data_IF_812116204438
#
_entry.id   IF_812116204438
#
_cell.length_a   1.000
_cell.length_b   1.000
_cell.length_c   1.000
_cell.angle_alpha   90.00
_cell.angle_beta   90.00
_cell.angle_gamma   90.00
#
_symmetry.space_group_name_H-M   'P 1'
#
loop_
_entity.id
_entity.type
_entity.pdbx_description
1 polymer ?
#
# COMPACT_ATOMS: atom_id res chain seq x y z
N UNK A 1 -17.19 4.43 67.25
CA UNK A 1 -17.83 4.20 66.21
C UNK A 1 -18.15 5.55 65.42
N UNK A 2 -19.24 6.33 65.80
CA UNK A 2 -19.80 7.65 65.15
C UNK A 2 -18.13 8.24 64.54
N UNK A 3 -16.73 8.32 65.66
CA UNK A 3 -15.60 9.49 65.30
C UNK A 3 -15.11 8.55 64.40
N UNK A 4 -14.62 7.46 64.31
CA UNK A 4 -14.63 6.72 62.61
C UNK A 4 -14.91 6.70 61.99
N UNK A 5 -16.82 6.75 61.96
CA UNK A 5 -17.59 7.05 60.55
C UNK A 5 -17.44 8.68 59.83
N UNK A 6 -16.90 9.75 61.13
CA UNK A 6 -17.35 11.02 60.60
C UNK A 6 -15.48 11.12 59.87
N UNK A 7 -14.37 11.01 60.62
CA UNK A 7 -13.30 10.94 59.73
C UNK A 7 -13.14 10.26 58.42
N UNK A 8 -14.11 9.03 58.15
CA UNK A 8 -14.08 7.70 56.81
C UNK A 8 -14.64 9.02 56.19
N UNK A 9 -16.12 9.67 56.50
CA UNK A 9 -16.56 10.59 55.56
C UNK A 9 -15.97 11.89 55.18
N UNK A 10 -15.20 12.49 56.05
CA UNK A 10 -14.13 13.76 55.81
C UNK A 10 -13.29 13.59 54.94
N UNK A 11 -12.78 12.01 54.79
CA UNK A 11 -11.58 11.82 54.38
C UNK A 11 -12.05 11.41 52.55
N UNK A 12 -13.18 10.86 52.71
CA UNK A 12 -13.98 10.15 51.46
C UNK A 12 -14.62 11.84 50.60
N UNK A 13 -15.04 12.49 51.39
CA UNK A 13 -15.04 13.87 50.62
C UNK A 13 -13.79 14.71 50.27
N UNK A 14 -12.69 14.40 50.90
CA UNK A 14 -11.54 15.18 50.67
C UNK A 14 -11.28 14.21 49.42
N UNK A 15 -10.73 13.19 48.99
CA UNK A 15 -10.43 12.34 47.89
C UNK A 15 -11.38 12.53 46.94
N UNK A 16 -12.97 12.79 47.17
CA UNK A 16 -14.03 13.10 46.30
C UNK A 16 -13.29 14.69 45.34
N UNK A 17 -13.60 15.64 46.36
CA UNK A 17 -12.92 16.88 45.98
C UNK A 17 -11.51 17.36 44.95
N UNK A 18 -10.36 16.28 45.45
CA UNK A 18 -9.62 15.96 44.91
C UNK A 18 -9.63 15.42 43.54
N UNK A 19 -10.19 14.08 43.56
CA UNK A 19 -10.92 14.24 42.23
C UNK A 19 -11.28 14.90 40.90
N UNK A 20 -12.57 15.75 41.45
CA UNK A 20 -13.50 16.17 40.44
C UNK A 20 -12.19 17.45 39.96
N UNK A 21 -11.66 17.98 40.86
CA UNK A 21 -10.62 18.79 40.45
C UNK A 21 -9.39 18.63 39.31
N UNK A 22 -9.53 17.07 39.10
CA UNK A 22 -8.45 16.36 38.25
C UNK A 22 -9.23 15.92 37.30
N UNK A 23 -9.92 15.24 37.27
CA UNK A 23 -10.41 14.50 36.12
C UNK A 23 -11.15 15.08 35.13
N UNK A 24 -11.37 16.74 35.43
CA UNK A 24 -11.60 17.23 33.63
C UNK A 24 -10.16 17.86 33.20
N UNK A 25 -9.40 17.63 33.58
CA UNK A 25 -8.03 18.58 33.41
C UNK A 25 -7.34 17.78 31.86
N UNK A 26 -8.15 17.56 31.01
CA UNK A 26 -7.52 16.83 29.58
C UNK A 26 -6.19 17.27 29.34
N UNK A 27 -5.66 18.15 29.24
CA UNK A 27 -4.32 18.74 29.06
C UNK A 27 -3.41 17.96 29.36
N UNK A 28 -3.47 17.16 30.58
CA UNK A 28 -2.04 16.18 31.45
C UNK A 28 -2.24 14.82 30.97
N UNK A 29 -3.21 15.03 30.00
CA UNK A 29 -3.58 13.16 29.37
C UNK A 29 -3.11 13.48 27.88
N UNK A 30 -1.60 12.32 27.40
CA UNK A 30 -1.45 12.50 26.28
C UNK A 30 -1.79 10.98 25.62
N UNK A 31 -2.09 11.11 24.78
CA UNK A 31 -2.49 9.54 23.65
C UNK A 31 -2.39 9.54 22.26
N UNK A 32 -1.14 8.53 22.06
CA UNK A 32 -0.94 8.14 20.89
C UNK A 32 -1.10 7.05 20.63
N UNK A 33 -1.66 6.31 19.28
CA UNK A 33 -1.76 4.76 18.95
C UNK A 33 -1.51 5.21 17.40
N UNK A 34 -0.55 3.96 17.72
CA UNK A 34 -0.15 3.87 15.79
C UNK A 34 0.12 2.05 15.51
N UNK A 35 0.64 1.98 14.79
CA UNK A 35 0.74 0.34 14.34
C UNK A 35 2.08 0.12 14.37
N UNK A 36 3.03 -1.08 14.70
CA UNK A 36 4.30 -1.51 14.71
C UNK A 36 5.28 -1.14 13.50
N UNK A 37 4.22 -1.39 12.35
CA UNK A 37 4.80 -0.70 11.05
C UNK A 37 4.08 -0.02 10.38
N UNK A 38 4.63 0.92 9.25
CA UNK A 38 3.83 1.99 8.25
C UNK A 38 3.02 1.14 7.21
N UNK A 39 3.63 -0.03 6.97
CA UNK A 39 2.53 -0.85 6.00
C UNK A 39 3.26 -2.37 6.08
N UNK A 40 2.26 -3.05 5.95
CA UNK A 40 2.47 -4.74 5.65
C UNK A 40 1.87 -5.16 4.37
N UNK A 41 2.00 -6.32 4.34
CA UNK A 41 1.39 -7.21 3.54
C UNK A 41 0.03 -7.60 4.16
N UNK A 42 -1.32 -7.79 2.99
CA UNK A 42 -2.44 -8.03 3.22
C UNK A 42 -2.49 -9.84 3.99
N UNK A 43 -3.12 -9.65 5.37
CA UNK A 43 -3.54 -10.61 6.11
C UNK A 43 -2.05 -11.24 7.22
N UNK A 44 -1.04 -9.82 6.88
CA UNK A 44 -0.17 -10.10 7.85
C UNK A 44 -0.08 -9.65 9.23
N UNK A 45 0.22 -10.32 10.59
CA UNK A 45 -0.09 -9.95 11.50
C UNK A 45 0.80 -8.47 12.08
N UNK A 46 0.36 -7.83 12.88
CA UNK A 46 0.95 -6.48 13.48
C UNK A 46 0.61 -6.00 14.68
N UNK A 47 1.02 -5.51 15.00
CA UNK A 47 0.63 -4.54 16.82
C UNK A 47 0.31 -3.47 16.74
N UNK A 48 -1.12 -3.23 16.89
CA UNK A 48 -1.12 -1.68 17.19
C UNK A 48 -1.21 -1.19 18.45
N UNK A 49 0.20 -0.35 19.31
CA UNK A 49 0.10 -0.08 20.78
C UNK A 49 -0.46 1.49 20.88
N UNK A 50 -1.20 1.41 21.81
CA UNK A 50 -2.02 2.37 22.20
C UNK A 50 -1.39 2.87 23.69
N UNK A 51 -0.84 4.04 23.33
CA UNK A 51 -0.14 4.24 24.83
C UNK A 51 -1.05 5.52 25.30
N UNK A 52 -1.09 6.00 26.66
CA UNK A 52 -1.92 6.95 27.58
C UNK A 52 -0.51 7.51 28.52
N UNK A 53 -0.32 8.68 28.63
CA UNK A 53 0.73 9.00 29.40
C UNK A 53 -0.47 10.86 29.95
N UNK A 54 0.24 10.03 31.09
CA UNK A 54 -0.07 11.47 32.56
C UNK A 54 1.08 12.42 32.58
N UNK A 55 0.93 13.17 32.13
CA UNK A 55 2.37 14.12 31.73
C UNK A 55 1.85 15.03 33.43
N UNK A 56 0.77 15.18 33.97
CA UNK A 56 0.68 16.05 35.51
C UNK A 56 1.03 14.94 36.29
N UNK A 57 1.17 15.30 37.68
CA UNK A 57 1.56 14.76 38.65
C UNK A 57 0.28 14.12 39.40
N UNK A 58 -0.87 14.70 39.09
CA UNK A 58 -2.01 13.99 39.61
C UNK A 58 -2.57 13.07 38.91
N UNK A 59 -2.39 12.23 39.57
CA UNK A 59 -3.75 10.72 39.03
C UNK A 59 -5.18 10.94 38.53
N UNK A 60 -5.16 10.15 37.18
CA UNK A 60 -6.34 10.25 37.00
C UNK A 60 -6.79 8.87 37.43
N UNK A 61 -8.23 8.85 38.03
CA UNK A 61 -8.53 7.60 38.85
C UNK A 61 -8.99 6.94 38.51
N UNK A 62 -10.34 7.01 37.53
CA UNK A 62 -10.65 6.57 35.97
C UNK A 62 -10.75 7.24 34.83
N UNK A 63 -10.10 6.52 33.97
CA UNK A 63 -10.40 6.42 32.31
C UNK A 63 -10.68 5.32 31.81
N UNK A 64 -11.88 5.68 30.91
CA UNK A 64 -12.31 4.90 29.83
C UNK A 64 -11.80 5.25 28.99
N UNK A 65 -11.37 4.55 28.13
CA UNK A 65 -10.79 4.98 26.77
C UNK A 65 -11.92 3.81 25.55
N UNK A 66 -12.43 4.58 24.60
CA UNK A 66 -12.87 4.20 23.29
C UNK A 66 -12.35 4.18 22.29
N UNK A 67 -11.69 3.39 21.62
CA UNK A 67 -10.70 3.19 20.27
C UNK A 67 -11.58 2.78 19.69
N UNK A 68 -11.66 3.78 18.26
CA UNK A 68 -12.24 3.60 17.06
C UNK A 68 -11.07 3.40 15.84
N UNK A 69 -11.58 1.39 15.65
CA UNK A 69 -10.58 1.09 14.67
C UNK A 69 -11.33 0.78 13.57
N UNK A 70 -10.83 0.35 12.25
CA UNK A 70 -11.97 0.44 11.34
C UNK A 70 -12.20 -1.01 11.14
N UNK A 71 -13.34 -1.67 10.54
CA UNK A 71 -14.69 -2.62 10.11
C UNK A 71 -13.21 -3.90 9.87
N UNK A 72 -12.37 -3.58 9.18
CA UNK A 72 -11.97 -4.41 8.46
C UNK A 72 -10.55 -5.11 9.35
N UNK A 73 -10.30 -4.38 10.06
CA UNK A 73 -9.22 -5.18 11.28
C UNK A 73 -9.31 -5.77 12.03
N UNK A 74 -8.96 -7.35 11.73
CA UNK A 74 -9.85 -8.46 12.24
C UNK A 74 -8.23 -8.73 13.47
N UNK A 75 -9.18 -8.86 14.92
CA UNK A 75 -8.49 -8.83 15.87
C UNK A 75 -7.84 -9.92 16.67
N UNK A 76 -6.69 -10.46 16.88
CA UNK A 76 -5.92 -11.81 17.14
C UNK A 76 -6.00 -11.98 18.46
N UNK A 77 -5.67 -11.23 19.19
CA UNK A 77 -5.18 -11.25 20.50
C UNK A 77 -5.72 -9.69 21.25
N UNK A 78 -6.35 -9.54 22.23
CA UNK A 78 -7.14 -8.50 22.90
C UNK A 78 -7.06 -8.59 24.55
N UNK A 79 -5.73 -9.66 24.79
CA UNK A 79 -5.96 -9.39 26.40
C UNK A 79 -6.06 -8.25 27.63
N UNK A 80 -5.78 -7.23 26.74
CA UNK A 80 -6.21 -5.75 27.79
C UNK A 80 -7.70 -5.05 27.68
N UNK A 81 -8.40 -5.65 26.24
CA UNK A 81 -9.30 -4.44 26.11
C UNK A 81 -11.02 -5.73 26.10
N UNK A 82 -11.49 -4.35 26.82
CA UNK A 82 -13.08 -5.44 27.02
C UNK A 82 -13.92 -4.88 25.46
N UNK A 83 -13.53 -6.06 24.36
CA UNK A 83 -14.79 -5.80 23.10
C UNK A 83 -15.70 -5.72 23.16
N UNK A 84 -16.76 -4.79 22.87
CA UNK A 84 -18.02 -4.44 22.30
C UNK A 84 -18.12 -4.36 20.78
N UNK A 85 -18.49 -5.16 20.43
CA UNK A 85 -19.08 -4.71 18.53
C UNK A 85 -19.98 -4.44 18.74
N UNK A 86 -19.82 -3.38 18.40
CA UNK A 86 -21.18 -2.44 18.06
C UNK A 86 -21.03 -0.99 16.57
N UNK A 87 -21.33 -1.02 15.64
CA UNK A 87 -21.62 -0.38 14.72
C UNK A 87 -21.52 -0.82 13.02
N UNK A 88 -21.90 -0.36 12.34
CA UNK A 88 -22.11 -0.87 11.11
C UNK A 88 -20.32 -0.65 10.25
N UNK A 89 -20.17 0.17 10.37
CA UNK A 89 -18.81 1.06 10.09
C UNK A 89 -17.36 0.99 10.60
N UNK A 90 -17.47 0.88 11.94
CA UNK A 90 -16.10 0.96 12.92
C UNK A 90 -15.85 -0.29 13.64
N UNK A 91 -14.96 -0.65 14.79
CA UNK A 91 -15.11 -1.62 15.97
C UNK A 91 -14.63 -0.58 16.95
N UNK A 92 -15.24 -0.77 17.75
CA UNK A 92 -15.28 0.36 19.13
C UNK A 92 -14.74 -1.09 20.43
N UNK A 93 -13.14 -0.38 20.42
CA UNK A 93 -12.45 -1.02 21.59
C UNK A 93 -12.63 -0.51 22.95
N UNK A 94 -13.44 -0.83 24.13
CA UNK A 94 -13.11 -0.10 25.26
C UNK A 94 -12.33 -0.69 26.60
N UNK A 95 -11.41 0.19 26.68
CA UNK A 95 -10.75 -0.34 28.02
C UNK A 95 -11.20 0.64 29.37
N UNK A 96 -10.42 0.24 30.71
CA UNK A 96 -10.29 1.03 31.80
C UNK A 96 -9.19 0.94 32.21
N UNK A 97 -8.53 2.09 32.54
CA UNK A 97 -7.41 2.38 33.39
C UNK A 97 -7.32 3.39 34.37
N UNK A 98 -6.41 3.09 35.71
CA UNK A 98 -6.21 3.77 36.64
C UNK A 98 -4.82 4.87 36.31
N UNK A 99 -4.99 5.99 35.58
CA UNK A 99 -3.26 6.60 35.27
C UNK A 99 -2.84 6.87 36.54
N UNK A 100 -1.89 6.53 36.87
CA UNK A 100 -1.03 7.45 38.16
C UNK A 100 -0.25 8.78 37.46
N UNK A 101 -0.06 9.70 38.35
CA UNK A 101 0.76 10.99 38.15
C UNK A 101 2.26 10.61 37.89
N UNK A 102 2.28 11.31 36.31
CA UNK A 102 3.48 10.58 35.60
C UNK A 102 3.56 9.38 35.61
N UNK A 103 2.79 8.79 35.37
CA UNK A 103 2.87 7.05 34.74
C UNK A 103 1.93 7.08 33.35
N UNK A 104 2.97 6.55 32.77
CA UNK A 104 2.39 5.92 31.01
C UNK A 104 2.04 4.37 30.94
N UNK A 105 0.55 4.71 30.84
CA UNK A 105 0.28 3.08 30.37
C UNK A 105 0.41 2.34 29.03
N UNK A 106 0.58 1.50 28.42
CA UNK A 106 1.18 0.88 26.97
C UNK A 106 0.40 -0.57 26.94
N UNK A 107 -0.73 -0.32 26.06
CA UNK A 107 -1.51 -1.33 25.46
C UNK A 107 -1.10 -1.98 23.64
N UNK A 108 -1.12 -3.01 23.87
CA UNK A 108 -1.00 -3.60 22.42
C UNK A 108 -2.34 -5.01 22.61
N UNK A 109 -2.58 -4.53 21.08
CA UNK A 109 -3.55 -5.45 20.51
C UNK A 109 -2.74 -5.84 19.48
N UNK A 110 -2.88 -7.24 19.15
CA UNK A 110 -2.38 -7.87 17.52
C UNK A 110 -3.95 -7.95 16.77
N UNK A 111 -3.69 -7.54 15.01
CA UNK A 111 -4.51 -7.77 14.39
C UNK A 111 -3.65 -7.51 12.95
N UNK A 112 -4.57 -8.24 12.42
CA UNK A 112 -4.37 -7.97 10.78
C UNK A 112 -5.74 -7.57 10.04
N UNK A 113 -5.16 -7.22 8.93
CA UNK A 113 -6.13 -6.49 7.84
C UNK A 113 -5.97 -7.30 6.79
N UNK A 114 -7.00 -7.87 5.44
CA UNK A 114 -7.08 -8.26 4.43
C UNK A 114 -6.87 -7.51 3.18
N UNK A 115 -7.87 -6.62 3.35
CA UNK A 115 -8.15 -5.65 2.47
C UNK A 115 -6.86 -4.64 2.22
N UNK A 116 -6.60 -3.91 1.14
CA UNK A 116 -6.00 -3.20 0.68
C UNK A 116 -6.43 -1.28 0.77
N UNK A 117 -5.95 -0.72 1.67
CA UNK A 117 -6.10 0.52 1.53
C UNK A 117 -5.06 1.11 2.64
N UNK A 118 -5.49 2.44 2.74
CA UNK A 118 -4.95 3.13 3.82
C UNK A 118 -5.79 3.30 5.00
N UNK A 119 -5.65 3.14 6.02
CA UNK A 119 -6.35 2.83 7.20
C UNK A 119 -5.35 3.63 8.64
N UNK A 120 -6.44 4.47 8.91
CA UNK A 120 -6.42 5.93 9.80
C UNK A 120 -6.99 5.15 11.07
N UNK A 121 -5.76 5.49 12.26
CA UNK A 121 -6.67 5.66 13.65
C UNK A 121 -6.84 6.85 14.33
N UNK A 122 -7.75 7.33 13.30
CA UNK A 122 -7.75 9.19 13.63
C UNK A 122 -8.05 9.65 15.53
N UNK A 123 -8.62 8.96 15.97
CA UNK A 123 -8.76 9.42 17.33
C UNK A 123 -9.63 8.46 18.34
N UNK A 124 -9.31 8.91 19.88
CA UNK A 124 -9.91 7.98 20.90
C UNK A 124 -11.02 8.92 21.73
N UNK A 125 -12.20 8.53 21.84
CA UNK A 125 -12.99 9.08 23.25
C UNK A 125 -12.53 8.55 24.31
N UNK A 126 -12.30 9.58 25.33
CA UNK A 126 -11.92 9.67 26.81
C UNK A 126 -12.48 10.03 27.49
N UNK A 127 -13.38 8.64 28.40
CA UNK A 127 -14.21 9.27 29.69
C UNK A 127 -13.95 9.53 30.74
N UNK A 128 -13.32 10.45 31.28
CA UNK A 128 -12.87 10.67 32.89
C UNK A 128 -13.87 10.52 34.19
N UNK A 129 -13.67 9.71 34.73
CA UNK A 129 -14.82 9.54 35.90
C UNK A 129 -14.14 9.67 37.10
N UNK A 130 -15.06 10.97 38.10
CA UNK A 130 -14.56 10.70 39.78
C UNK A 130 -14.36 9.50 40.37
N UNK A 131 -14.02 9.54 41.39
CA UNK A 131 -13.62 8.04 42.26
C UNK A 131 -15.10 7.74 42.63
N UNK A 132 -16.34 8.51 42.77
CA UNK A 132 -17.56 8.24 43.06
C UNK A 132 -18.54 8.01 42.15
N UNK A 133 -18.15 7.92 41.03
CA UNK A 133 -19.22 8.07 39.86
C UNK A 133 -20.16 8.95 39.67
N UNK A 134 -20.11 10.09 40.57
CA UNK A 134 -20.74 11.23 40.49
C UNK A 134 -20.60 12.24 39.32
N UNK A 135 -19.78 12.27 38.77
CA UNK A 135 -19.09 13.67 36.93
C UNK A 135 -18.25 12.30 36.09
N UNK A 136 -19.07 12.47 35.41
CA UNK A 136 -17.87 12.19 33.87
C UNK A 136 -17.74 13.40 33.02
N UNK A 137 -16.23 13.30 32.67
CA UNK A 137 -15.88 14.76 31.59
C UNK A 137 -15.57 13.49 30.12
N UNK A 138 -15.68 13.85 29.20
CA UNK A 138 -15.72 13.62 27.81
C UNK A 138 -14.50 14.21 27.24
N UNK A 139 -13.83 13.88 26.42
CA UNK A 139 -12.97 14.98 25.53
C UNK A 139 -12.68 13.86 24.72
N UNK A 140 -12.34 14.40 23.20
CA UNK A 140 -11.77 13.55 22.12
C UNK A 140 -10.13 13.84 22.19
N UNK A 141 -9.71 12.84 21.87
CA UNK A 141 -7.96 12.81 21.64
C UNK A 141 -7.67 12.38 20.09
N UNK A 142 -7.16 13.25 19.45
CA UNK A 142 -7.10 13.90 18.08
C UNK A 142 -5.26 12.29 18.11
N UNK A 143 -5.42 11.75 17.09
CA UNK A 143 -4.27 10.88 16.32
C UNK A 143 -3.67 10.86 15.04
N UNK A 144 -2.75 10.45 14.50
CA UNK A 144 -2.75 10.37 13.41
C UNK A 144 -1.45 9.51 12.75
N UNK A 145 -2.13 8.06 13.40
CA UNK A 145 -1.74 6.77 13.58
C UNK A 145 -1.94 6.35 12.45
N UNK A 146 -1.03 5.57 11.32
CA UNK A 146 -1.68 5.20 9.32
C UNK A 146 -0.87 4.03 9.21
N UNK A 147 -1.96 3.03 8.87
CA UNK A 147 -1.13 1.67 8.01
C UNK A 147 -1.52 1.83 7.15
N UNK A 148 -0.50 1.25 6.01
CA UNK A 148 -1.43 1.09 4.30
C UNK A 148 -0.75 -0.57 4.24
N UNK A 149 -2.17 -0.98 4.02
CA UNK A 149 -2.12 -2.61 2.96
C UNK A 149 -1.51 -2.62 1.93
N UNK A 150 -0.78 -3.26 1.30
CA UNK A 150 -0.32 -3.54 -0.17
C UNK A 150 -1.72 -4.20 -0.71
N UNK A 151 -1.70 -4.43 -2.32
CA UNK A 151 -2.47 -5.20 -3.16
C UNK A 151 -2.57 -6.24 -3.02
N UNK A 152 -3.36 -7.05 -2.82
CA UNK A 152 -3.47 -8.64 -2.77
C UNK A 152 -2.35 -8.98 -4.26
N UNK A 153 -1.60 -10.07 -4.46
CA UNK A 153 -1.37 -10.74 -5.65
C UNK A 153 -2.93 -11.56 -5.91
N UNK A 154 -2.31 -11.34 -7.71
CA UNK A 154 -3.41 -12.58 -8.31
C UNK A 154 -2.99 -14.04 -8.52
N UNK A 155 -3.28 -14.79 -8.23
CA UNK A 155 -2.92 -16.44 -8.42
C UNK A 155 -4.11 -16.52 -9.51
N UNK A 156 -3.94 -15.85 -10.69
CA UNK A 156 -4.09 -16.82 -11.72
C UNK A 156 -3.09 -16.63 -13.32
N UNK A 157 -2.95 -18.75 -13.23
CA UNK A 157 -1.94 -19.41 -14.15
C UNK A 157 -1.41 -18.46 -15.42
N UNK A 158 -2.83 -18.80 -16.07
CA UNK A 158 -3.32 -18.47 -17.55
C UNK A 158 -2.84 -17.00 -17.67
N UNK A 159 -3.35 -15.90 -16.98
CA UNK A 159 -2.47 -14.55 -17.11
C UNK A 159 -1.38 -14.69 -16.42
N UNK A 160 -0.35 -15.03 -16.07
CA UNK A 160 0.70 -15.22 -15.06
C UNK A 160 1.77 -15.86 -16.74
N UNK A 161 1.34 -16.81 -17.31
CA UNK A 161 2.12 -17.37 -18.55
C UNK A 161 1.71 -16.62 -19.41
N UNK A 162 0.87 -15.96 -19.63
CA UNK A 162 0.68 -15.60 -21.20
C UNK A 162 1.28 -14.03 -20.72
N UNK A 163 1.72 -13.30 -19.37
CA UNK A 163 2.61 -11.95 -19.13
C UNK A 163 4.12 -12.57 -19.24
N UNK A 164 4.36 -14.18 -18.92
CA UNK A 164 5.76 -14.34 -18.59
C UNK A 164 6.00 -14.66 -19.78
N UNK A 165 5.44 -15.04 -20.96
CA UNK A 165 5.90 -15.16 -22.43
C UNK A 165 6.04 -13.98 -22.95
N UNK A 166 5.38 -13.30 -22.84
CA UNK A 166 5.37 -11.37 -23.12
C UNK A 166 6.53 -11.08 -22.62
N UNK A 167 6.63 -11.06 -21.30
CA UNK A 167 8.30 -10.72 -20.94
C UNK A 167 9.42 -11.35 -21.09
N UNK A 168 9.35 -12.76 -21.28
CA UNK A 168 10.07 -13.20 -22.24
C UNK A 168 10.72 -12.68 -23.59
N UNK A 169 10.08 -12.33 -24.38
CA UNK A 169 10.24 -12.00 -25.09
C UNK A 169 10.89 -10.67 -25.38
N UNK A 170 10.53 -9.78 -24.32
CA UNK A 170 10.81 -8.39 -24.21
C UNK A 170 12.49 -8.51 -23.86
N UNK A 171 12.77 -9.62 -22.89
CA UNK A 171 14.18 -9.56 -22.22
C UNK A 171 15.25 -10.02 -23.58
N UNK A 172 14.38 -11.21 -24.35
CA UNK A 172 15.12 -11.85 -25.29
C UNK A 172 15.79 -10.03 -26.86
N UNK A 173 14.50 -9.28 -26.84
CA UNK A 173 15.00 -7.81 -27.58
C UNK A 173 15.87 -7.34 -26.81
N UNK A 174 15.82 -7.33 -25.63
CA UNK A 174 16.82 -6.55 -24.81
C UNK A 174 18.34 -6.48 -25.10
N UNK A 175 18.43 -8.05 -25.16
CA UNK A 175 19.90 -9.22 -25.22
C UNK A 175 20.17 -8.21 -26.79
N UNK A 176 19.59 -7.87 -27.37
CA UNK A 176 19.95 -8.07 -29.28
C UNK A 176 20.61 -6.38 -29.22
N UNK A 177 20.20 -5.30 -28.02
CA UNK A 177 19.91 -4.26 -27.94
C UNK A 177 21.29 -3.38 -27.18
N UNK A 178 22.49 -3.47 -27.33
CA UNK A 178 23.32 -3.31 -26.39
C UNK A 178 24.01 -1.40 -26.49
N UNK A 179 23.95 -0.90 -25.55
CA UNK A 179 24.89 0.53 -25.90
C UNK A 179 25.66 0.74 -26.11
N UNK A 180 26.21 1.31 -27.16
CA UNK A 180 27.75 1.10 -28.24
C UNK A 180 28.53 1.96 -26.95
N UNK A 181 27.77 2.84 -25.69
CA UNK A 181 28.66 4.19 -25.47
C UNK A 181 28.85 3.46 -24.13
N UNK A 182 28.35 2.38 -23.50
CA UNK A 182 28.78 2.27 -21.61
C UNK A 182 29.55 1.06 -21.97
N UNK A 183 30.75 0.76 -21.81
CA UNK A 183 31.55 -0.16 -21.65
C UNK A 183 31.42 -1.03 -20.46
N UNK A 184 30.78 -2.41 -20.24
CA UNK A 184 30.62 -2.80 -18.47
C UNK A 184 31.98 -3.90 -18.71
N UNK A 185 32.99 -4.06 -19.60
CA UNK A 185 33.96 -4.99 -19.58
C UNK A 185 34.55 -5.60 -20.33
N UNK A 186 35.41 -6.63 -20.38
CA UNK A 186 35.92 -7.20 -21.61
C UNK A 186 35.82 -8.67 -21.78
N UNK A 187 35.78 -9.23 -22.88
CA UNK A 187 35.78 -10.99 -22.64
C UNK A 187 36.97 -11.32 -23.85
N UNK A 188 37.19 -12.43 -24.21
CA UNK A 188 38.05 -13.19 -25.04
C UNK A 188 36.76 -12.99 -26.28
N UNK A 189 37.99 -12.59 -27.63
CA UNK A 189 37.29 -12.45 -29.01
C UNK A 189 36.85 -14.01 -29.26
N UNK A 190 35.57 -14.29 -29.86
CA UNK A 190 35.17 -15.49 -30.25
C UNK A 190 35.14 -15.99 -31.28
N UNK A 191 35.25 -15.10 -32.35
CA UNK A 191 35.34 -14.92 -34.15
C UNK A 191 34.34 -15.12 -34.84
N UNK A 192 32.94 -14.83 -33.77
CA UNK A 192 31.63 -14.69 -34.16
C UNK A 192 31.50 -13.15 -33.84
N UNK A 193 32.08 -11.95 -33.33
CA UNK A 193 31.78 -10.50 -33.18
C UNK A 193 32.30 -10.00 -33.90
N UNK A 194 31.61 -8.73 -34.81
CA UNK A 194 31.97 -7.82 -35.48
C UNK A 194 33.28 -7.22 -35.16
N UNK A 195 34.29 -6.88 -36.01
CA UNK A 195 35.35 -6.32 -35.79
C UNK A 195 35.39 -5.04 -34.99
N UNK A 196 33.85 -4.17 -35.25
CA UNK A 196 33.80 -2.85 -34.51
C UNK A 196 34.24 -2.93 -32.93
N UNK A 197 33.89 -3.74 -32.53
CA UNK A 197 33.74 -4.28 -30.86
C UNK A 197 35.00 -4.85 -30.16
N UNK A 198 35.92 -4.97 -31.25
CA UNK A 198 37.42 -4.95 -30.58
C UNK A 198 38.21 -4.01 -29.78
N UNK A 199 38.54 -4.33 -28.76
CA UNK A 199 39.38 -3.07 -27.87
C UNK A 199 40.57 -3.55 -28.54
N UNK A 200 41.04 -2.53 -29.04
CA UNK A 200 42.74 -2.34 -29.84
C UNK A 200 43.73 -2.54 -28.77
N UNK A 201 43.29 -1.47 -27.75
CA UNK A 201 44.36 -1.09 -26.81
C UNK A 201 44.13 -2.06 -25.74
N UNK A 202 43.12 -3.04 -25.16
CA UNK A 202 43.37 -4.53 -24.32
C UNK A 202 43.52 -5.26 -25.07
N UNK A 203 43.41 -5.49 -26.01
CA UNK A 203 44.04 -6.84 -26.79
C UNK A 203 45.64 -6.55 -27.28
N UNK A 204 46.07 -5.24 -27.39
CA UNK A 204 47.69 -5.39 -27.21
C UNK A 204 48.33 -5.56 -26.08
N UNK A 205 47.62 -5.15 -24.68
CA UNK A 205 48.17 -5.37 -23.72
C UNK A 205 47.80 -6.69 -23.32
N UNK A 206 47.19 -7.67 -23.62
CA UNK A 206 46.65 -8.96 -23.46
C UNK A 206 47.61 -10.31 -24.33
N UNK A 207 47.83 -9.68 -25.26
CA UNK A 207 47.93 -10.18 -26.53
C UNK A 207 47.65 -11.00 -27.41
N UNK A 208 45.57 -11.16 -26.89
CA UNK A 208 44.61 -11.55 -27.47
C UNK A 208 43.64 -10.90 -28.20
N UNK A 209 43.19 -11.24 -28.30
CA UNK A 209 41.54 -10.28 -29.53
C UNK A 209 41.21 -10.40 -28.01
N UNK A 210 40.51 -9.12 -27.70
CA UNK A 210 39.10 -8.63 -26.90
C UNK A 210 38.51 -7.97 -27.03
N UNK A 211 37.46 -7.92 -27.33
CA UNK A 211 35.78 -7.52 -27.15
C UNK A 211 35.52 -6.55 -26.26
N UNK A 212 34.69 -5.60 -26.50
CA UNK A 212 33.97 -4.70 -25.48
C UNK A 212 33.13 -5.12 -24.95
N UNK A 213 32.31 -5.65 -23.85
CA UNK A 213 31.71 -5.78 -23.51
C UNK A 213 30.72 -4.65 -23.13
N UNK A 214 29.25 -4.43 -23.87
CA UNK A 214 28.41 -3.24 -23.43
C UNK A 214 27.52 -3.61 -21.91
N UNK A 215 27.86 -2.45 -21.53
CA UNK A 215 26.02 -2.42 -20.57
C UNK A 215 25.05 -2.47 -21.56
N UNK A 216 24.29 -3.72 -20.97
CA UNK A 216 23.01 -3.71 -21.46
C UNK A 216 22.19 -2.47 -20.59
N UNK A 217 21.71 -1.60 -21.72
CA UNK A 217 20.93 0.09 -21.12
C UNK A 217 19.57 -0.28 -20.29
N UNK A 218 20.31 0.26 -19.29
CA UNK A 218 19.55 0.40 -17.80
C UNK A 218 18.20 1.36 -18.04
N UNK A 219 17.58 1.48 -19.03
CA UNK A 219 16.51 2.00 -19.59
C UNK A 219 15.38 1.65 -19.19
N UNK A 220 14.49 2.25 -19.00
CA UNK A 220 13.17 1.69 -18.38
C UNK A 220 12.32 0.84 -19.14
N UNK A 221 12.64 -0.53 -19.71
CA UNK A 221 12.24 -1.37 -20.86
C UNK A 221 10.78 -1.49 -20.87
N UNK A 222 10.05 -1.26 -20.10
CA UNK A 222 9.03 -1.72 -19.38
C UNK A 222 7.76 -0.11 -19.19
N UNK A 223 6.86 0.53 -19.89
CA UNK A 223 5.75 1.46 -18.74
C UNK A 223 4.53 0.67 -18.84
N UNK A 224 4.07 1.03 -17.32
CA UNK A 224 3.40 0.39 -16.75
C UNK A 224 2.02 1.30 -16.64
N UNK A 225 1.02 1.74 -17.66
CA UNK A 225 0.20 2.76 -17.24
C UNK A 225 -1.44 2.06 -16.34
N UNK A 226 -1.59 2.79 -15.40
CA UNK A 226 -2.69 2.12 -14.42
C UNK A 226 -3.90 3.12 -14.43
N UNK A 227 -5.13 2.75 -15.35
CA UNK A 227 -6.18 3.83 -15.43
C UNK A 227 -7.03 3.04 -14.43
N UNK A 228 -7.65 4.01 -13.85
CA UNK A 228 -9.20 3.85 -12.83
C UNK A 228 -10.45 4.65 -13.64
N UNK A 229 -9.82 5.30 -14.40
CA UNK A 229 -10.87 6.41 -15.05
C UNK A 229 -12.58 5.25 -14.62
N UNK A 230 -13.73 6.10 -13.86
CA UNK A 230 -14.92 5.84 -13.97
C UNK A 230 -15.42 5.80 -15.35
N UNK A 231 -16.38 4.73 -15.85
CA UNK A 231 -16.73 4.72 -16.80
C UNK A 231 -18.36 3.98 -16.89
N UNK A 232 -19.52 4.64 -15.74
CA UNK A 232 -20.57 4.67 -15.46
C UNK A 232 -21.80 3.44 -14.95
N UNK A 233 -20.87 2.37 -15.17
CA UNK A 233 -21.06 1.05 -14.09
C UNK A 233 -21.15 0.95 -13.12
N UNK A 234 -22.01 0.95 -11.97
CA UNK A 234 -21.52 1.27 -10.15
C UNK A 234 -21.44 -0.48 -9.92
N UNK A 235 -22.01 -1.52 -10.35
CA UNK A 235 -22.41 -2.86 -10.16
C UNK A 235 -21.59 -3.64 -9.97
N UNK A 236 -20.35 -3.45 -10.33
CA UNK A 236 -18.55 -3.85 -10.82
C UNK A 236 -17.62 -2.99 -10.39
N UNK A 237 -18.18 -1.68 -10.49
CA UNK A 237 -16.79 -0.99 -10.57
C UNK A 237 -15.95 -1.17 -9.58
N UNK A 238 -15.95 -1.11 -8.08
CA UNK A 238 -15.14 -1.14 -7.01
C UNK A 238 -14.25 -2.53 -7.28
N UNK A 239 -15.08 -3.67 -7.35
CA UNK A 239 -14.55 -4.99 -8.10
C UNK A 239 -13.45 -4.95 -8.50
N UNK A 240 -13.58 -4.73 -9.85
CA UNK A 240 -12.63 -4.20 -11.10
C UNK A 240 -11.14 -3.18 -10.59
N UNK A 241 -11.71 -1.90 -9.83
CA UNK A 241 -10.66 -1.29 -9.60
C UNK A 241 -9.99 -2.31 -8.52
N UNK A 242 -10.31 -2.70 -7.60
CA UNK A 242 -9.44 -3.98 -6.55
C UNK A 242 -8.59 -4.81 -7.36
N UNK A 243 -9.18 -5.27 -8.77
CA UNK A 243 -8.77 -5.92 -9.48
C UNK A 243 -7.69 -5.43 -10.74
N UNK A 244 -7.81 -4.04 -10.71
CA UNK A 244 -6.67 -3.47 -11.35
C UNK A 244 -5.58 -3.22 -10.55
N UNK A 245 -5.44 -3.01 -9.39
CA UNK A 245 -4.40 -2.77 -8.42
C UNK A 245 -3.60 -3.90 -8.23
N UNK A 246 -4.50 -4.98 -8.27
CA UNK A 246 -4.13 -6.43 -8.09
C UNK A 246 -3.01 -6.71 -8.95
N UNK A 247 -3.87 -6.62 -10.23
CA UNK A 247 -3.01 -7.19 -11.40
C UNK A 247 -1.22 -6.11 -11.65
N UNK A 248 -1.70 -4.89 -11.58
CA UNK A 248 -0.60 -4.00 -11.41
C UNK A 248 0.37 -4.46 -10.38
N UNK A 249 -0.06 -4.78 -9.28
CA UNK A 249 1.30 -5.02 -8.04
C UNK A 249 1.85 -6.58 -8.50
N UNK A 250 0.84 -7.41 -9.37
CA UNK A 250 1.19 -8.85 -9.96
C UNK A 250 2.69 -8.74 -10.75
N UNK A 251 2.31 -7.46 -11.81
CA UNK A 251 2.87 -6.93 -13.07
C UNK A 251 4.20 -6.69 -12.32
N UNK A 252 4.10 -5.76 -11.44
CA UNK A 252 5.64 -5.08 -10.69
C UNK A 252 6.37 -6.26 -10.39
N UNK A 253 5.44 -6.91 -9.47
CA UNK A 253 6.09 -8.21 -8.84
C UNK A 253 7.43 -8.88 -9.54
N UNK A 254 6.37 -9.68 -10.99
CA UNK A 254 6.81 -10.20 -12.17
C UNK A 254 8.61 -9.47 -12.81
N UNK A 255 8.16 -7.98 -12.82
CA UNK A 255 9.42 -7.22 -13.31
C UNK A 255 10.59 -6.85 -12.43
N UNK A 256 9.70 -6.92 -11.40
CA UNK A 256 11.72 -7.25 -9.99
C UNK A 256 12.12 -8.20 -9.95
N UNK A 257 11.17 -9.25 -9.91
CA UNK A 257 12.06 -10.80 -10.15
C UNK A 257 12.84 -11.13 -10.32
N UNK A 258 12.59 -10.46 -12.25
CA UNK A 258 13.47 -10.53 -13.36
C UNK A 258 14.42 -9.22 -13.80
N UNK A 259 14.37 -8.47 -12.61
CA UNK A 259 15.09 -7.15 -12.49
C UNK A 259 15.45 -5.97 -14.15
N UNK A 260 13.83 -6.15 -14.33
CA UNK A 260 13.99 -5.55 -15.26
C UNK A 260 13.08 -3.89 -14.74
N UNK A 261 13.84 -3.14 -15.09
CA UNK A 261 13.96 -1.77 -15.17
C UNK A 261 11.81 -1.13 -15.49
N UNK A 262 11.12 -0.77 -14.85
CA UNK A 262 10.29 0.06 -15.31
C UNK A 262 9.75 1.08 -14.82
N UNK A 263 8.32 2.03 -15.27
CA UNK A 263 8.05 2.97 -15.10
C UNK A 263 6.40 2.53 -14.61
N UNK A 264 5.76 3.05 -13.38
CA UNK A 264 4.53 3.00 -13.29
C UNK A 264 3.70 4.35 -13.12
N UNK A 265 2.87 4.67 -14.37
CA UNK A 265 2.24 5.91 -13.98
C UNK A 265 0.65 5.99 -14.30
N UNK A 266 -0.16 6.62 -13.30
CA UNK A 266 -1.43 6.03 -12.49
C UNK A 266 -2.39 7.45 -12.65
N UNK A 267 -3.43 7.08 -12.84
CA UNK A 267 -4.74 8.35 -12.83
C UNK A 267 -4.98 8.33 -11.43
N UNK A 268 -5.19 7.00 -10.26
CA UNK A 268 -5.63 7.02 -9.18
C UNK A 268 -4.98 8.47 -8.02
N UNK A 269 -5.55 8.52 -7.65
CA UNK A 269 -5.56 9.38 -6.35
C UNK A 269 -4.15 9.02 -5.23
N UNK A 270 -3.57 9.27 -5.27
CA UNK A 270 -2.76 8.81 -4.08
C UNK A 270 -2.25 9.81 -3.65
N UNK A 271 -1.96 9.47 -1.82
CA UNK A 271 -1.98 10.17 -0.40
C UNK A 271 -0.83 10.59 -0.61
N UNK A 272 0.14 11.09 -1.56
CA UNK A 272 1.24 12.03 -1.39
C UNK A 272 1.46 12.63 -2.84
N UNK A 273 0.17 12.98 -3.72
CA UNK A 273 0.28 13.33 -4.67
C UNK A 273 1.09 12.68 -6.08
N UNK A 274 2.06 11.87 -5.86
CA UNK A 274 2.93 11.47 -7.19
C UNK A 274 1.93 10.74 -7.89
N UNK A 275 1.84 10.79 -9.04
CA UNK A 275 0.94 9.77 -10.15
C UNK A 275 2.12 8.83 -11.57
N UNK A 276 3.63 9.40 -10.95
CA UNK A 276 4.44 8.20 -12.04
C UNK A 276 5.73 7.97 -11.01
N UNK A 277 6.02 6.84 -10.96
CA UNK A 277 6.97 5.99 -10.07
C UNK A 277 7.84 5.38 -11.31
N UNK A 278 9.02 5.19 -10.90
CA UNK A 278 10.61 4.36 -11.66
C UNK A 278 11.21 3.58 -10.54
N UNK A 279 11.34 2.33 -11.02
CA UNK A 279 11.71 1.46 -10.34
C UNK A 279 12.89 1.16 -11.36
N UNK A 280 14.55 1.06 -10.97
CA UNK A 280 15.08 0.28 -11.74
C UNK A 280 14.81 -1.23 -12.00
N UNK A 281 14.28 -2.05 -11.47
CA UNK A 281 14.33 -3.53 -11.31
C UNK A 281 14.79 -3.57 -10.06
N UNK A 282 14.60 -4.79 -9.55
CA UNK A 282 15.21 -4.99 -8.43
C UNK A 282 14.56 -5.29 -7.08
N UNK A 283 14.26 -5.84 -6.38
CA UNK A 283 13.22 -5.38 -5.05
C UNK A 283 13.65 -4.47 -4.10
N UNK A 284 14.20 -3.57 -4.27
CA UNK A 284 14.86 -1.89 -3.73
C UNK A 284 13.69 -1.12 -2.95
N UNK A 285 14.28 -0.15 -2.88
CA UNK A 285 13.45 1.44 -2.20
C UNK A 285 12.74 1.38 -3.04
N UNK A 286 12.65 1.66 -4.61
CA UNK A 286 11.61 2.15 -5.53
C UNK A 286 10.64 1.14 -5.58
N UNK A 287 10.67 -0.02 -5.67
CA UNK A 287 9.50 -1.16 -5.45
C UNK A 287 8.93 -1.05 -3.93
N UNK A 288 9.07 -0.85 -2.75
CA UNK A 288 8.11 -0.46 -2.13
C UNK A 288 7.78 0.83 -1.75
N UNK A 289 8.15 1.78 -2.27
CA UNK A 289 7.57 2.98 -2.79
C UNK A 289 6.06 2.80 -3.52
N UNK A 290 6.53 2.26 -4.82
CA UNK A 290 5.34 1.63 -5.63
C UNK A 290 4.18 0.93 -4.81
N UNK A 291 4.73 -0.13 -3.78
CA UNK A 291 3.73 -0.63 -3.40
C UNK A 291 3.03 -0.12 -2.57
N UNK A 292 3.55 0.83 -2.16
CA UNK A 292 2.97 2.11 -1.02
C UNK A 292 1.85 3.06 -1.69
N UNK A 293 2.04 3.36 -2.74
CA UNK A 293 1.62 4.02 -3.47
C UNK A 293 0.03 3.47 -4.16
N UNK A 294 0.35 1.94 -4.36
CA UNK A 294 -0.71 1.31 -5.13
C UNK A 294 -1.59 0.57 -3.46
N UNK A 295 -0.71 0.72 -2.34
CA UNK A 295 -1.69 0.27 -1.53
C UNK A 295 -2.44 1.58 -0.86
N UNK A 296 -2.18 2.61 -1.16
CA UNK A 296 -2.94 4.24 -0.77
C UNK A 296 -3.96 4.91 -1.54
N UNK A 297 -3.63 4.02 -2.44
CA UNK A 297 -4.56 4.54 -4.12
C UNK A 297 -5.68 4.82 -3.56
N UNK A 298 -6.61 5.51 -3.50
CA UNK A 298 -8.01 5.50 -3.67
C UNK A 298 -9.00 5.56 -4.61
N UNK A 299 -9.95 4.89 -4.70
CA UNK A 299 -11.23 4.65 -5.58
C UNK A 299 -11.62 5.91 -6.53
N UNK A 300 -10.62 6.81 -7.05
CA UNK A 300 -10.93 8.31 -7.71
C UNK A 300 -9.89 8.28 -9.06
N UNK A 301 -10.04 9.10 -10.29
CA UNK A 301 -9.21 9.04 -10.64
C UNK A 301 -9.01 10.79 -10.74
N UNK A 302 -7.33 11.40 -10.88
CA UNK A 302 -6.77 12.52 -11.23
C UNK A 302 -7.14 13.34 -12.22
N UNK A 303 -7.23 12.21 -13.31
CA UNK A 303 -7.17 12.71 -15.12
C UNK A 303 -7.89 11.39 -15.50
N UNK A 304 -8.18 12.63 -17.31
CA UNK A 304 -8.72 11.40 -18.07
C UNK A 304 -7.61 10.11 -18.43
N UNK A 305 -8.27 9.18 -18.79
CA UNK A 305 -7.36 8.32 -19.94
C UNK A 305 -6.49 8.66 -20.56
N UNK A 306 -6.95 9.82 -21.31
CA UNK A 306 -6.33 10.69 -22.67
C UNK A 306 -5.34 11.46 -22.03
N UNK A 307 -5.20 11.99 -20.93
CA UNK A 307 -4.67 13.17 -20.75
C UNK A 307 -2.99 11.97 -19.92
N UNK A 308 -3.74 10.95 -19.07
CA UNK A 308 -2.67 9.72 -18.46
C UNK A 308 -1.65 9.44 -19.73
N UNK A 309 -2.38 8.92 -20.76
CA UNK A 309 -1.38 8.54 -22.06
C UNK A 309 -0.58 9.71 -22.69
N UNK A 310 -1.07 10.83 -22.36
CA UNK A 310 -0.14 11.71 -23.37
C UNK A 310 1.19 12.00 -21.86
N UNK A 311 0.50 12.19 -20.61
CA UNK A 311 1.52 12.49 -19.88
C UNK A 311 2.80 11.47 -19.80
N UNK A 312 1.65 9.91 -19.88
CA UNK A 312 2.80 9.22 -19.94
C UNK A 312 3.92 8.76 -21.37
N UNK A 313 3.26 9.24 -22.33
CA UNK A 313 3.73 8.76 -23.66
C UNK A 313 5.16 10.45 -23.95
N UNK A 314 5.17 11.36 -22.88
CA UNK A 314 5.90 12.42 -22.83
C UNK A 314 7.31 12.08 -22.45
N UNK A 315 8.01 12.46 -23.55
CA UNK A 315 9.28 11.83 -22.95
C UNK A 315 9.53 10.28 -23.24
N UNK A 316 8.88 9.44 -23.92
CA UNK A 316 8.63 7.62 -24.15
C UNK A 316 9.53 7.66 -25.39
N UNK A 317 10.54 6.60 -25.17
CA UNK A 317 11.51 6.56 -26.23
C UNK A 317 10.56 5.54 -27.25
N UNK A 318 10.94 5.66 -28.36
CA UNK A 318 10.03 5.03 -29.52
C UNK A 318 9.95 2.97 -29.77
N UNK A 319 10.77 2.69 -28.93
CA UNK A 319 11.08 0.88 -28.47
C UNK A 319 10.73 0.55 -27.35
N UNK A 320 10.02 1.51 -26.16
CA UNK A 320 9.15 0.66 -24.73
C UNK A 320 7.95 0.19 -25.32
N UNK A 321 7.47 -1.26 -24.11
CA UNK A 321 6.49 -2.34 -24.13
C UNK A 321 5.57 -1.28 -23.43
N UNK A 322 4.54 -1.03 -24.19
CA UNK A 322 3.61 -0.38 -22.86
C UNK A 322 2.30 -1.54 -22.25
N UNK A 323 2.78 -2.35 -20.90
CA UNK A 323 1.60 -2.71 -20.37
C UNK A 323 0.42 -1.95 -20.00
N UNK A 324 -0.57 -1.67 -20.78
CA UNK A 324 -1.91 -1.01 -20.23
C UNK A 324 -3.30 -2.10 -19.20
N UNK A 325 -3.14 -1.55 -18.02
CA UNK A 325 -3.87 -1.76 -17.26
C UNK A 325 -5.52 -1.04 -16.65
N UNK A 326 -6.91 -1.23 -17.17
CA UNK A 326 -7.85 -0.24 -17.42
C UNK A 326 -9.00 -1.71 -16.52
N UNK A 327 -10.08 -1.24 -16.44
CA UNK A 327 -11.14 -1.57 -15.55
C UNK A 327 -11.95 -2.48 -16.45
N UNK A 328 -12.20 -1.99 -17.49
CA UNK A 328 -12.83 -2.72 -18.93
C UNK A 328 -12.50 -1.92 -20.47
N UNK A 329 -12.59 -2.70 -21.03
CA UNK A 329 -12.47 -1.94 -22.62
C UNK A 329 -14.00 -1.17 -22.95
N UNK A 330 -13.47 0.23 -23.39
CA UNK A 330 -14.40 1.49 -23.40
C UNK A 330 -13.89 2.08 -25.01
N UNK A 331 -14.50 2.56 -25.55
CA UNK A 331 -14.23 3.52 -26.73
C UNK A 331 -12.99 4.27 -26.65
N UNK A 332 -13.17 5.00 -25.26
CA UNK A 332 -12.16 6.23 -25.18
C UNK A 332 -10.54 4.97 -24.55
N UNK A 333 -10.93 4.40 -23.69
CA UNK A 333 -9.69 3.46 -23.67
C UNK A 333 -9.15 2.50 -24.49
N UNK A 334 -9.78 2.31 -25.62
CA UNK A 334 -9.17 1.53 -27.26
C UNK A 334 -8.80 3.20 -28.04
N UNK A 335 -9.15 4.19 -27.76
CA UNK A 335 -8.99 5.50 -28.45
C UNK A 335 -7.27 6.18 -28.23
N UNK A 336 -7.03 5.85 -26.59
CA UNK A 336 -6.31 6.04 -26.12
C UNK A 336 -5.31 4.93 -26.40
N UNK A 337 -5.15 3.73 -26.35
CA UNK A 337 -4.25 2.38 -26.83
C UNK A 337 -3.83 2.67 -28.19
N UNK A 338 -4.65 3.47 -28.80
CA UNK A 338 -4.42 3.11 -30.36
C UNK A 338 -3.31 4.61 -30.42
N UNK A 339 -3.55 5.67 -29.72
CA UNK A 339 -2.94 6.53 -29.37
C UNK A 339 -1.65 6.28 -29.13
N UNK A 340 -1.33 5.30 -27.64
CA UNK A 340 -0.23 5.20 -27.84
C UNK A 340 0.56 4.31 -28.14
N UNK A 341 0.43 2.92 -29.26
CA UNK A 341 0.96 2.83 -30.40
C UNK A 341 1.38 3.48 -31.01
N UNK A 342 0.85 4.56 -31.67
CA UNK A 342 0.64 5.32 -32.64
C UNK A 342 2.33 6.22 -32.47
N UNK A 343 2.45 7.19 -31.02
CA UNK A 343 2.99 7.78 -30.05
C UNK A 343 4.70 6.84 -29.80
N UNK A 344 4.84 5.85 -29.53
CA UNK A 344 5.77 4.87 -29.25
C UNK A 344 5.88 3.86 -29.90
N UNK A 345 5.71 3.94 -31.19
CA UNK A 345 6.27 2.79 -31.90
C UNK A 345 6.17 1.56 -31.55
N UNK A 346 6.17 1.06 -30.25
CA UNK A 346 6.07 0.24 -29.58
C UNK A 346 5.23 -1.21 -29.18
N UNK A 347 5.09 -2.13 -28.67
CA UNK A 347 4.09 -3.40 -28.54
C UNK A 347 3.11 -2.89 -27.32
N UNK A 348 2.20 -2.73 -27.33
CA UNK A 348 1.18 -2.11 -25.96
C UNK A 348 0.09 -3.49 -25.74
N UNK A 349 0.93 -4.21 -24.84
CA UNK A 349 -0.49 -4.77 -24.14
C UNK A 349 -1.38 -4.49 -23.55
N UNK A 350 -2.60 -4.32 -23.95
CA UNK A 350 -4.05 -4.42 -22.81
C UNK A 350 -4.16 -5.27 -22.06
N UNK A 351 -4.26 -5.08 -20.59
CA UNK A 351 -4.97 -5.90 -19.91
C UNK A 351 -6.43 -5.10 -19.38
N UNK A 352 -7.68 -6.02 -19.51
CA UNK A 352 -8.24 -5.71 -18.47
C UNK A 352 -8.78 -6.54 -17.45
N UNK A 353 -9.41 -5.54 -16.61
CA UNK A 353 -10.08 -6.69 -14.93
C UNK A 353 -11.21 -7.41 -15.39
N UNK A 354 -12.16 -6.97 -16.41
CA UNK A 354 -13.16 -7.49 -16.82
C UNK A 354 -12.71 -9.04 -17.74
N UNK A 355 -11.83 -9.59 -18.05
CA UNK A 355 -11.10 -10.51 -18.64
C UNK A 355 -10.95 -11.57 -18.18
N UNK A 356 -10.08 -11.04 -16.57
CA UNK A 356 -9.71 -11.87 -15.56
C UNK A 356 -10.41 -12.10 -14.46
N UNK A 357 -11.60 -11.49 -14.47
CA UNK A 357 -12.59 -12.01 -14.06
C UNK A 357 -13.76 -12.54 -14.64
N UNK A 358 -13.86 -12.80 -16.11
CA UNK A 358 -14.35 -14.17 -16.91
C UNK A 358 -13.90 -15.34 -16.68
N UNK A 359 -12.87 -15.17 -16.65
CA UNK A 359 -11.76 -16.93 -16.46
C UNK A 359 -11.49 -17.19 -15.62
N UNK A 360 -11.72 -16.67 -14.15
CA UNK A 360 -12.30 -16.64 -13.05
C UNK A 360 -13.91 -17.83 -12.77
N UNK A 361 -14.64 -17.12 -13.93
CA UNK A 361 -15.94 -17.71 -13.50
C UNK A 361 -16.56 -18.51 -15.01
N UNK A 362 -15.16 -19.17 -15.50
CA UNK A 362 -15.38 -20.23 -16.30
C UNK A 362 -15.88 -21.44 -15.41
N UNK A 363 -15.94 -21.62 -14.04
CA UNK A 363 -16.46 -23.02 -13.63
C UNK A 363 -18.32 -22.62 -12.97
N UNK A 364 -18.60 -22.18 -14.02
CA UNK A 364 -20.34 -22.04 -13.82
C UNK A 364 -20.77 -23.46 -14.70
N UNK A 365 -21.89 -24.52 -14.38
CA UNK A 365 -21.88 -25.58 -14.90
C UNK A 365 -22.37 -25.25 -16.66
N UNK A 366 -21.69 -25.97 -17.21
CA UNK A 366 -22.00 -26.50 -18.54
C UNK A 366 -23.77 -26.89 -18.49
N UNK A 367 -24.71 -26.34 -18.74
CA UNK A 367 -26.37 -26.37 -19.17
C UNK A 367 -25.89 -27.21 -19.80
N UNK A 368 -26.91 -28.67 -19.29
CA UNK A 368 -26.61 -30.00 -20.58
C UNK A 368 -28.08 -29.86 -22.19
N UNK A 369 -27.32 -29.94 -22.83
CA UNK A 369 -28.08 -30.20 -24.08
C UNK A 369 -29.03 -31.34 -22.97
N UNK A 370 -30.37 -30.80 -23.22
CA UNK A 370 -32.10 -31.26 -23.46
C UNK A 370 -32.53 -30.87 -24.12
N UNK A 371 -33.59 -31.16 -24.88
CA UNK A 371 -33.27 -32.78 -25.42
C UNK A 371 -33.83 -32.63 -26.92
#
# INVERSE_FOLDING_TARGET
>A
MLVFFAIFILVALALQWYSLRNAGDHRNIRYECGPSVRSCEPGEEFTVFSTVKNVGIRPSPVLRIEEHFPKELDVREAEQFNVKVHRDDHRIYRSTAVVKGRQQVRRSLRASISSRGEYVFSFAEFHAGDFLGFREFDYEMPNDGRIVIYPPRIDNDAFLKAFTNTMDEIAMRKLLLEDPISVCGYRDYTGREPMRQISWMQSAVKRSLVVKQFDPVWQQSVMIVLDMQYHGEYEHHFARQELCFSIARTVCDRLEERHIGYRLVTNAIISNGISSFSSPGGKGGAYSKILYALGSAKNGEVCSVEELVASACTGADKQRTIVFISTRRNADVTRAIKRARSLTGGDVLPVFAEDVLTDNGAAAPKEGGAA
#
